data_IF_717332393950
#
_entry.id   IF_717332393950
#
_cell.length_a   1.000
_cell.length_b   1.000
_cell.length_c   1.000
_cell.angle_alpha   90.00
_cell.angle_beta   90.00
_cell.angle_gamma   90.00
#
_symmetry.space_group_name_H-M   'P 1'
#
loop_
_entity.id
_entity.type
_entity.pdbx_description
1 polymer ?
#
# COMPACT_ATOMS: atom_id res chain seq x y z
N UNK A 1 -16.52 11.29 -15.59
CA UNK A 1 -16.36 10.55 -14.35
C UNK A 1 -16.42 8.83 -14.11
N UNK A 2 -17.68 8.56 -15.23
CA UNK A 2 -17.96 7.17 -14.75
C UNK A 2 -16.52 6.47 -15.32
N UNK A 3 -15.95 7.00 -16.41
CA UNK A 3 -14.75 6.27 -16.68
C UNK A 3 -13.35 6.41 -15.65
N UNK A 4 -13.62 7.43 -14.55
CA UNK A 4 -12.35 7.43 -13.72
C UNK A 4 -12.69 7.00 -12.09
N UNK A 5 -14.22 6.06 -12.23
CA UNK A 5 -14.68 4.82 -11.44
C UNK A 5 -14.54 3.54 -11.74
N UNK A 6 -14.48 3.63 -13.22
CA UNK A 6 -14.08 2.26 -14.34
C UNK A 6 -12.40 2.33 -14.27
N UNK A 7 -11.42 3.31 -13.68
CA UNK A 7 -10.64 2.94 -13.88
C UNK A 7 -9.89 1.95 -13.38
N UNK A 8 -8.74 1.33 -13.91
CA UNK A 8 -7.87 -0.11 -14.16
C UNK A 8 -6.36 0.01 -13.89
N UNK A 9 -5.53 -0.61 -13.12
CA UNK A 9 -4.20 -0.41 -12.91
C UNK A 9 -3.56 -0.82 -14.08
N UNK A 10 -2.21 -1.00 -14.04
CA UNK A 10 -1.54 -1.24 -15.29
C UNK A 10 -1.32 -2.85 -15.87
N UNK A 11 -2.15 -3.77 -15.28
CA UNK A 11 -2.42 -5.28 -15.65
C UNK A 11 -4.01 -5.23 -16.32
N UNK A 12 -5.15 -4.07 -16.43
CA UNK A 12 -6.27 -4.16 -16.70
C UNK A 12 -7.38 -4.92 -15.74
N UNK A 13 -6.87 -4.60 -14.54
CA UNK A 13 -7.42 -4.70 -13.20
C UNK A 13 -8.10 -3.67 -12.32
N UNK A 14 -9.89 -3.23 -12.34
CA UNK A 14 -10.60 -2.35 -11.57
C UNK A 14 -10.05 -2.26 -10.47
N UNK A 15 -9.83 -0.91 -10.51
CA UNK A 15 -8.49 -0.92 -8.74
C UNK A 15 -10.30 -0.35 -7.76
N UNK A 16 -11.48 0.09 -8.16
CA UNK A 16 -12.05 -0.01 -7.66
C UNK A 16 -13.46 -1.05 -6.96
N UNK A 17 -13.08 -1.96 -7.44
CA UNK A 17 -13.86 -3.13 -7.39
C UNK A 17 -13.76 -4.23 -6.73
N UNK A 18 -12.42 -3.37 -5.69
CA UNK A 18 -12.26 -5.15 -4.57
C UNK A 18 -12.19 -6.00 -4.96
N UNK A 19 -12.15 -7.69 -5.15
CA UNK A 19 -12.03 -8.68 -5.29
C UNK A 19 -12.51 -8.67 -6.81
N UNK A 20 -13.55 -7.71 -7.22
CA UNK A 20 -13.91 -8.51 -8.54
C UNK A 20 -13.23 -7.86 -9.45
N UNK A 21 -11.90 -7.57 -9.29
CA UNK A 21 -11.47 -7.00 -10.54
C UNK A 21 -11.51 -6.99 -12.25
N UNK A 22 -11.84 -8.35 -12.56
CA UNK A 22 -12.03 -8.64 -14.14
C UNK A 22 -13.38 -7.58 -14.48
N UNK A 23 -13.96 -7.19 -13.57
CA UNK A 23 -15.46 -6.46 -14.23
C UNK A 23 -15.86 -4.97 -13.90
N UNK A 24 -16.35 -4.10 -14.11
CA UNK A 24 -16.55 -2.86 -14.43
C UNK A 24 -16.97 -2.54 -13.26
N UNK A 25 -16.50 -1.82 -12.06
CA UNK A 25 -17.29 -1.48 -11.24
C UNK A 25 -19.24 -0.58 -10.80
N UNK A 26 -18.34 -0.07 -12.29
CA UNK A 26 -19.88 0.77 -11.93
C UNK A 26 -20.92 0.74 -13.63
N UNK A 27 -22.08 0.46 -13.65
CA UNK A 27 -22.40 0.22 -14.85
C UNK A 27 -22.53 1.30 -15.62
N UNK A 28 -23.17 1.25 -17.01
CA UNK A 28 -22.43 2.16 -17.75
C UNK A 28 -24.07 3.20 -18.14
N UNK A 29 -25.01 2.18 -17.46
CA UNK A 29 -26.21 2.72 -17.95
C UNK A 29 -26.80 3.81 -16.81
N UNK A 30 -26.40 3.51 -15.42
CA UNK A 30 -26.97 4.33 -14.82
C UNK A 30 -25.75 4.73 -13.61
N UNK A 31 -24.80 4.14 -13.69
CA UNK A 31 -23.57 4.39 -13.23
C UNK A 31 -24.06 3.61 -10.73
N UNK A 32 -24.58 2.61 -11.22
CA UNK A 32 -24.91 1.67 -10.03
C UNK A 32 -23.48 0.85 -9.65
N UNK A 33 -23.25 0.52 -8.63
CA UNK A 33 -21.36 -0.18 -8.12
C UNK A 33 -22.33 -1.38 -8.18
N UNK A 34 -21.83 -2.21 -9.09
CA UNK A 34 -21.54 -3.84 -9.04
C UNK A 34 -20.54 -4.72 -8.61
N UNK A 35 -19.16 -4.03 -8.10
CA UNK A 35 -18.45 -4.22 -7.77
C UNK A 35 -18.39 -5.57 -6.92
N UNK A 36 -17.07 -5.48 -5.33
CA UNK A 36 -17.32 -6.56 -4.96
C UNK A 36 -17.49 -5.39 -3.38
N UNK A 37 -17.84 -5.84 -2.54
CA UNK A 37 -18.31 -5.45 -1.32
C UNK A 37 -16.82 -5.14 -0.11
N UNK A 38 -16.10 -6.17 -0.57
CA UNK A 38 -14.74 -6.10 0.61
C UNK A 38 -13.19 -4.95 0.10
N UNK A 39 -13.13 -4.18 0.73
CA UNK A 39 -11.80 -3.42 0.24
C UNK A 39 -10.79 -4.20 0.60
N UNK A 40 -9.97 -4.32 -0.63
CA UNK A 40 -8.68 -4.79 -0.37
C UNK A 40 -7.51 -4.61 0.57
N UNK A 41 -7.04 -5.85 1.31
CA UNK A 41 -6.08 -5.49 2.51
C UNK A 41 -5.05 -6.54 2.21
N UNK A 42 -3.86 -5.76 2.77
CA UNK A 42 -2.43 -6.74 2.38
C UNK A 42 -1.80 -6.35 3.99
N UNK A 43 -1.03 -7.12 4.36
CA UNK A 43 -0.58 -7.28 5.22
C UNK A 43 0.86 -6.54 5.21
N UNK A 44 1.12 -5.35 5.80
CA UNK A 44 2.43 -4.56 5.80
C UNK A 44 3.21 -4.94 7.22
N UNK A 45 3.04 -5.62 8.15
CA UNK A 45 3.88 -5.72 9.04
C UNK A 45 3.28 -6.98 9.81
N UNK A 46 4.37 -7.66 10.74
CA UNK A 46 4.13 -9.20 11.16
C UNK A 46 2.96 -9.21 11.90
N UNK A 47 1.72 -8.12 12.53
CA UNK A 47 0.92 -8.02 13.23
C UNK A 47 -0.20 -6.67 12.51
N UNK A 48 0.54 -6.43 11.25
CA UNK A 48 -0.45 -4.74 10.55
C UNK A 48 -1.16 -5.55 9.75
N UNK A 49 -2.24 -4.96 9.08
CA UNK A 49 -3.20 -4.99 7.88
C UNK A 49 -3.69 -4.04 7.66
N UNK A 50 -3.21 -3.46 6.12
CA UNK A 50 -3.88 -2.08 6.06
C UNK A 50 -4.50 -2.26 4.33
N UNK A 51 -5.89 -1.43 4.33
CA UNK A 51 -6.11 -1.57 3.22
C UNK A 51 -5.78 -0.79 2.36
N UNK A 52 -5.40 -1.25 1.08
CA UNK A 52 -5.09 -0.62 -0.13
C UNK A 52 -5.59 -0.07 -1.30
N UNK A 53 -6.77 -0.66 -1.08
CA UNK A 53 -7.83 -0.45 -2.31
C UNK A 53 -9.20 -0.18 -1.84
N UNK A 54 -9.71 0.94 -1.61
CA UNK A 54 -11.14 1.51 -0.99
C UNK A 54 -12.04 0.73 -2.12
N UNK A 55 -13.21 0.52 -1.73
CA UNK A 55 -14.42 -0.26 -2.98
C UNK A 55 -14.68 1.11 -3.57
N UNK A 56 -15.60 0.99 -4.82
CA UNK A 56 -15.99 2.13 -5.59
C UNK A 56 -16.79 2.68 -4.82
N UNK A 57 -18.24 2.09 -4.30
CA UNK A 57 -19.36 2.70 -3.26
C UNK A 57 -18.79 3.45 -1.87
N UNK A 58 -17.47 2.87 -1.34
CA UNK A 58 -16.90 3.87 -0.35
C UNK A 58 -16.51 5.00 -1.04
N UNK A 59 -16.43 5.40 -2.59
CA UNK A 59 -16.07 6.57 -3.04
C UNK A 59 -16.95 7.58 -3.56
N UNK A 60 -17.67 6.77 -4.40
CA UNK A 60 -18.83 7.42 -5.36
C UNK A 60 -20.15 7.25 -4.65
N UNK A 61 -20.52 6.13 -3.73
CA UNK A 61 -22.11 5.97 -3.65
C UNK A 61 -21.98 6.12 -1.49
N UNK A 62 -21.13 6.89 -1.29
CA UNK A 62 -21.38 7.09 0.10
C UNK A 62 -21.18 8.47 0.41
N UNK A 63 -21.66 9.40 1.53
CA UNK A 63 -21.06 10.36 2.14
C UNK A 63 -20.77 9.97 3.61
N UNK A 64 -20.41 11.10 3.68
CA UNK A 64 -19.21 11.14 5.54
C UNK A 64 -20.51 11.41 6.70
N UNK A 65 -20.47 11.34 7.49
CA UNK A 65 -21.39 11.65 8.91
C UNK A 65 -21.56 12.77 9.17
N UNK A 66 -20.73 13.69 8.68
CA UNK A 66 -21.26 15.28 8.86
C UNK A 66 -21.83 15.71 7.31
N UNK A 67 -22.38 14.88 6.45
CA UNK A 67 -23.05 15.78 5.62
C UNK A 67 -24.05 16.50 5.69
N UNK A 68 -24.22 17.40 4.75
CA UNK A 68 -25.71 18.39 4.12
C UNK A 68 -26.46 17.81 4.35
N UNK A 69 -27.66 17.61 5.17
CA UNK A 69 -28.89 17.01 4.98
C UNK A 69 -29.57 17.72 4.30
N UNK A 70 -30.46 17.25 3.50
CA UNK A 70 -31.76 17.93 2.63
C UNK A 70 -32.42 18.78 4.08
N UNK A 71 -32.97 20.09 3.45
CA UNK A 71 -34.11 20.73 4.00
C UNK A 71 -35.24 20.13 4.51
N UNK A 72 -36.00 19.30 3.61
CA UNK A 72 -36.86 18.53 4.17
C UNK A 72 -36.68 17.47 4.77
N UNK A 73 -35.54 17.36 5.28
CA UNK A 73 -35.46 15.87 6.34
C UNK A 73 -35.67 14.67 5.38
N UNK A 74 -35.42 14.59 4.37
CA UNK A 74 -35.16 13.36 3.47
C UNK A 74 -34.10 12.97 3.70
N UNK A 75 -33.39 11.71 3.24
CA UNK A 75 -32.00 11.26 2.49
C UNK A 75 -31.98 11.88 1.95
N UNK A 76 -30.29 11.87 2.01
CA UNK A 76 -29.25 12.52 1.07
C UNK A 76 -29.16 11.92 0.12
N UNK A 77 -29.11 11.95 -1.27
CA UNK A 77 -28.20 10.66 -2.37
C UNK A 77 -26.97 10.42 -1.72
N UNK A 78 -26.69 9.42 -2.31
CA UNK A 78 -25.43 9.14 -2.21
C UNK A 78 -24.20 8.69 -3.34
N UNK A 79 -25.50 8.45 -4.50
CA UNK A 79 -24.49 7.84 -5.20
C UNK A 79 -24.70 9.17 -6.46
N UNK A 80 -23.03 9.71 -6.78
CA UNK A 80 -22.65 10.64 -7.30
C UNK A 80 -22.94 10.91 -8.64
N UNK A 81 -23.26 9.77 -9.57
CA UNK A 81 -24.07 9.58 -10.56
C UNK A 81 -25.42 9.77 -11.19
N UNK A 82 -26.20 8.95 -9.56
CA UNK A 82 -27.44 9.29 -9.67
C UNK A 82 -28.00 11.05 -9.11
N UNK A 83 -26.67 11.75 -8.26
CA UNK A 83 -26.97 13.39 -8.64
C UNK A 83 -26.76 14.15 -9.62
N UNK A 84 -25.48 13.83 -10.48
CA UNK A 84 -25.78 14.11 -11.41
C UNK A 84 -26.81 13.95 -13.13
N UNK A 85 -27.31 12.65 -12.45
CA UNK A 85 -28.01 12.33 -13.73
C UNK A 85 -29.27 13.31 -13.25
N UNK A 86 -29.63 12.98 -12.37
CA UNK A 86 -30.71 14.20 -11.51
C UNK A 86 -30.81 15.70 -11.71
N UNK A 87 -29.69 16.59 -11.77
CA UNK A 87 -29.25 17.83 -12.18
C UNK A 87 -29.33 18.08 -13.72
N UNK A 88 -29.39 16.89 -14.63
CA UNK A 88 -29.38 17.09 -16.25
C UNK A 88 -30.43 16.65 -16.48
N UNK A 89 -31.44 15.72 -15.76
CA UNK A 89 -32.96 15.59 -15.69
C UNK A 89 -33.56 16.76 -15.46
N UNK A 90 -33.09 17.45 -14.55
CA UNK A 90 -33.64 18.92 -14.27
C UNK A 90 -33.23 19.80 -14.85
N UNK A 91 -32.52 20.07 -15.75
CA UNK A 91 -31.94 21.08 -16.69
C UNK A 91 -32.91 20.78 -18.00
N UNK A 92 -32.85 19.69 -18.11
CA UNK A 92 -33.67 18.78 -19.57
C UNK A 92 -34.77 19.67 -19.44
N UNK A 93 -35.71 20.17 -18.30
CA UNK A 93 -36.74 20.07 -18.34
C UNK A 93 -37.04 21.69 -18.38
N UNK A 94 -38.34 21.88 -19.59
CA UNK A 94 -37.85 23.16 -19.75
C UNK A 94 -39.14 24.01 -18.28
N UNK A 95 -37.94 25.29 -18.11
CA UNK A 95 -39.01 26.20 -17.47
C UNK A 95 -39.57 27.17 -18.14
N UNK A 96 -40.45 27.20 -18.31
CA UNK A 96 -41.50 28.30 -19.09
C UNK A 96 -41.75 29.62 -18.23
N UNK A 97 -42.45 30.19 -18.28
CA UNK A 97 -42.80 31.43 -17.59
C UNK A 97 -43.63 31.28 -16.12
N UNK A 98 -43.54 29.75 -15.69
CA UNK A 98 -44.38 29.28 -14.89
C UNK A 98 -43.00 29.53 -13.50
N UNK A 99 -43.71 29.71 -12.35
CA UNK A 99 -42.90 30.14 -11.15
C UNK A 99 -42.59 29.15 -10.71
N UNK A 100 -43.72 28.05 -10.57
CA UNK A 100 -43.80 26.58 -10.01
C UNK A 100 -42.52 25.38 -10.42
N UNK A 101 -42.54 26.12 -12.03
CA UNK A 101 -41.27 25.02 -12.39
C UNK A 101 -39.71 25.64 -11.96
N UNK A 102 -39.65 26.95 -12.07
CA UNK A 102 -38.82 27.33 -11.82
C UNK A 102 -37.78 27.15 -10.03
N UNK A 103 -38.86 27.16 -9.40
CA UNK A 103 -38.36 26.62 -7.86
C UNK A 103 -38.40 25.26 -7.88
N UNK A 104 -39.11 24.18 -8.77
CA UNK A 104 -38.71 23.62 -8.42
C UNK A 104 -37.21 22.89 -9.43
N UNK A 105 -36.57 23.67 -10.19
CA UNK A 105 -35.43 23.81 -11.23
C UNK A 105 -34.31 24.37 -9.90
N UNK A 106 -34.56 25.16 -9.39
CA UNK A 106 -33.98 25.43 -7.91
C UNK A 106 -33.43 24.81 -7.21
N UNK A 107 -34.83 23.95 -6.54
CA UNK A 107 -34.66 23.09 -5.81
C UNK A 107 -33.51 22.04 -6.32
N UNK A 108 -33.56 21.40 -7.46
CA UNK A 108 -32.59 20.19 -8.23
C UNK A 108 -31.28 20.35 -8.10
N UNK A 109 -31.19 21.80 -8.11
CA UNK A 109 -29.78 22.26 -8.21
C UNK A 109 -29.07 22.56 -7.20
N UNK A 110 -29.62 22.64 -6.04
CA UNK A 110 -29.51 23.24 -4.94
C UNK A 110 -29.44 21.78 -4.01
N UNK A 111 -29.76 20.46 -4.50
CA UNK A 111 -30.03 19.27 -4.20
C UNK A 111 -29.00 18.82 -4.44
N UNK A 112 -28.55 18.89 -6.15
CA UNK A 112 -27.31 18.96 -6.46
C UNK A 112 -25.83 18.83 -5.80
N UNK A 113 -25.92 20.37 -5.46
CA UNK A 113 -24.84 20.90 -5.17
C UNK A 113 -24.77 20.78 -3.43
N UNK A 114 -25.23 20.31 -2.50
CA UNK A 114 -25.34 19.62 -1.16
C UNK A 114 -24.65 18.14 -1.83
N UNK A 115 -25.51 17.32 -2.73
CA UNK A 115 -24.99 16.21 -2.95
C UNK A 115 -23.57 16.02 -3.02
N UNK A 116 -23.94 16.92 -4.46
CA UNK A 116 -21.49 17.37 -4.84
C UNK A 116 -20.61 17.61 -3.48
N UNK A 117 -21.09 18.33 -2.66
CA UNK A 117 -20.20 18.79 -1.80
C UNK A 117 -20.03 17.82 -0.44
N UNK A 118 -20.94 16.86 -0.47
CA UNK A 118 -21.35 15.93 0.76
C UNK A 118 -20.39 14.42 -0.18
N UNK A 119 -20.65 14.22 -1.45
CA UNK A 119 -19.62 13.23 -2.28
C UNK A 119 -17.96 14.11 -2.09
N UNK A 120 -17.96 15.21 -2.30
CA UNK A 120 -16.44 16.18 -2.21
C UNK A 120 -15.95 15.34 -0.57
N UNK A 121 -16.53 15.52 0.31
CA UNK A 121 -15.87 15.26 1.75
C UNK A 121 -15.60 13.97 1.65
N UNK A 122 -16.78 12.87 1.09
CA UNK A 122 -15.91 11.66 1.30
C UNK A 122 -14.64 11.48 0.53
N UNK A 123 -14.81 11.68 -0.31
CA UNK A 123 -13.52 11.66 -1.54
C UNK A 123 -12.33 12.05 -0.57
N UNK A 124 -12.34 13.40 0.18
CA UNK A 124 -11.48 14.35 0.84
C UNK A 124 -10.55 13.12 2.10
N UNK A 125 -11.78 12.57 2.59
CA UNK A 125 -11.76 12.04 3.68
C UNK A 125 -10.99 10.32 3.42
N UNK A 126 -11.75 9.69 2.62
CA UNK A 126 -10.51 9.16 1.82
C UNK A 126 -9.09 8.90 1.55
N UNK A 127 -9.13 10.54 0.89
CA UNK A 127 -7.63 10.75 0.26
C UNK A 127 -6.98 11.24 1.61
N UNK A 128 -7.43 11.61 2.93
CA UNK A 128 -7.16 12.08 4.31
C UNK A 128 -6.36 10.69 4.72
N UNK A 129 -6.82 9.54 4.59
CA UNK A 129 -6.94 8.19 5.10
C UNK A 129 -5.87 7.33 4.58
N UNK A 130 -5.83 7.87 3.31
CA UNK A 130 -4.85 7.32 2.09
C UNK A 130 -3.31 7.87 2.48
N UNK A 131 -3.42 9.44 3.26
CA UNK A 131 -2.15 9.48 3.28
C UNK A 131 -1.63 9.66 4.98
N UNK A 132 -2.43 9.03 5.92
CA UNK A 132 -2.08 8.51 7.22
C UNK A 132 -1.37 7.24 6.73
N UNK A 133 -1.81 6.70 6.25
CA UNK A 133 -1.58 5.15 5.36
C UNK A 133 -0.33 5.24 4.90
N UNK A 134 0.00 6.00 4.10
CA UNK A 134 1.38 6.30 3.35
C UNK A 134 2.39 6.67 4.45
N UNK A 135 2.65 7.96 5.19
CA UNK A 135 2.95 8.49 6.41
C UNK A 135 3.81 6.45 7.51
N UNK A 136 2.58 5.84 7.67
CA UNK A 136 3.21 4.88 8.21
C UNK A 136 3.58 3.63 7.34
N UNK A 137 3.18 3.74 6.01
CA UNK A 137 4.36 2.46 4.94
C UNK A 137 5.84 3.34 5.06
N UNK A 138 5.59 4.83 5.23
CA UNK A 138 7.42 5.27 4.86
C UNK A 138 7.73 5.37 6.53
N UNK A 139 7.60 4.97 7.64
CA UNK A 139 7.81 4.76 8.45
C UNK A 139 8.05 2.98 8.62
N UNK A 140 7.06 2.33 8.67
CA UNK A 140 7.66 0.53 8.20
C UNK A 140 8.79 0.21 7.21
N UNK A 141 8.97 1.19 6.21
CA UNK A 141 10.28 0.89 5.34
C UNK A 141 11.40 1.16 5.70
N UNK A 142 11.49 2.49 6.40
CA UNK A 142 12.57 2.82 7.72
C UNK A 142 12.82 1.70 8.48
N UNK A 143 11.95 1.39 9.32
CA UNK A 143 12.08 0.11 10.38
C UNK A 143 12.70 -1.68 9.39
N UNK A 144 12.00 -1.55 8.20
CA UNK A 144 12.59 -2.25 7.61
C UNK A 144 14.02 -2.64 7.40
N UNK A 145 14.57 -1.17 6.90
CA UNK A 145 15.78 -0.96 6.54
C UNK A 145 17.00 -1.43 7.70
N UNK A 146 16.45 -0.51 8.83
CA UNK A 146 16.82 -1.07 10.26
C UNK A 146 17.33 -2.16 10.36
N UNK A 147 16.08 -3.00 10.49
CA UNK A 147 16.18 -4.38 10.49
C UNK A 147 17.13 -5.31 9.67
N UNK A 148 17.30 -4.93 8.79
CA UNK A 148 18.32 -5.51 7.54
C UNK A 148 19.24 -5.56 7.72
N UNK A 149 19.81 -3.95 8.13
CA UNK A 149 21.05 -4.05 8.36
C UNK A 149 21.21 -4.11 9.43
N UNK A 150 20.89 -4.34 10.64
CA UNK A 150 21.30 -5.23 12.15
C UNK A 150 21.42 -6.39 11.84
N UNK A 151 20.25 -7.33 11.06
CA UNK A 151 20.76 -8.25 10.60
C UNK A 151 21.50 -9.09 9.84
N UNK A 152 22.42 -7.91 8.74
CA UNK A 152 23.56 -8.19 8.25
C UNK A 152 24.81 -7.83 9.58
N UNK A 153 24.72 -7.18 9.79
CA UNK A 153 25.75 -6.86 11.49
C UNK A 153 26.01 -8.13 11.84
N UNK A 154 24.55 -8.64 12.30
CA UNK A 154 24.61 -9.90 13.18
C UNK A 154 25.18 -10.83 12.92
N UNK A 155 25.34 -10.87 10.88
CA UNK A 155 25.61 -12.05 10.32
C UNK A 155 27.05 -12.01 9.91
N UNK A 156 27.64 -10.61 10.09
CA UNK A 156 29.05 -10.26 9.87
C UNK A 156 29.71 -10.18 10.98
N UNK A 157 29.08 -10.60 12.35
CA UNK A 157 30.15 -10.83 13.35
C UNK A 157 29.61 -12.86 14.28
N UNK A 158 29.36 -13.29 12.98
CA UNK A 158 28.88 -14.64 13.01
C UNK A 158 29.54 -15.39 12.65
N UNK A 159 29.83 -14.73 11.26
CA UNK A 159 30.54 -15.08 9.95
C UNK A 159 31.76 -14.93 9.76
N UNK A 160 32.28 -13.76 9.96
CA UNK A 160 33.11 -12.84 9.63
C UNK A 160 34.69 -13.69 10.19
N UNK A 161 35.10 -13.68 9.45
CA UNK A 161 36.69 -14.27 9.84
C UNK A 161 37.67 -13.05 10.65
N UNK A 162 37.81 -13.39 12.07
CA UNK A 162 38.35 -12.61 12.91
C UNK A 162 40.21 -12.30 12.32
N UNK A 163 40.60 -11.77 11.13
CA UNK A 163 41.65 -11.54 10.22
C UNK A 163 43.11 -12.00 11.42
N UNK A 164 42.91 -10.88 12.27
CA UNK A 164 43.78 -10.86 13.81
C UNK A 164 43.98 -12.60 14.20
N UNK A 165 43.03 -13.25 14.97
CA UNK A 165 42.79 -14.07 15.33
C UNK A 165 43.23 -15.36 14.35
N UNK A 166 42.91 -15.17 12.90
CA UNK A 166 43.08 -16.05 12.18
C UNK A 166 44.52 -16.28 11.48
N UNK A 167 45.35 -15.04 11.32
CA UNK A 167 46.62 -14.03 10.91
C UNK A 167 48.11 -14.92 12.09
N UNK A 168 47.40 -15.04 13.67
CA UNK A 168 47.95 -15.28 14.57
C UNK A 168 48.21 -16.38 14.68
N UNK A 169 47.48 -17.34 14.75
CA UNK A 169 47.03 -18.86 14.72
C UNK A 169 47.85 -19.33 13.38
N UNK A 170 47.47 -18.61 11.93
CA UNK A 170 48.41 -19.33 10.85
C UNK A 170 49.75 -18.86 11.18
N UNK A 171 50.27 -18.48 11.68
CA UNK A 171 51.65 -17.55 12.04
C UNK A 171 52.02 -18.83 13.08
N UNK A 172 51.24 -19.39 14.17
CA UNK A 172 51.60 -20.09 14.90
C UNK A 172 51.83 -21.63 14.51
N UNK A 173 50.60 -22.09 13.44
CA UNK A 173 50.86 -23.70 12.83
C UNK A 173 52.04 -23.05 11.68
N UNK A 174 52.39 -22.30 10.81
CA UNK A 174 53.73 -22.30 9.78
C UNK A 174 54.88 -22.40 11.16
N UNK A 175 54.81 -21.62 12.03
CA UNK A 175 55.75 -22.40 13.11
C UNK A 175 56.14 -23.33 13.30
N UNK A 176 54.73 -23.82 13.80
CA UNK A 176 54.88 -25.14 14.63
C UNK A 176 55.37 -26.02 13.41
N UNK A 177 54.91 -25.97 12.15
CA UNK A 177 55.25 -27.09 10.97
C UNK A 177 56.96 -26.74 10.45
N UNK A 178 57.58 -24.98 11.07
CA UNK A 178 59.16 -25.06 10.38
C UNK A 178 59.84 -25.78 11.36
N UNK A 179 58.97 -25.76 12.83
CA UNK A 179 59.86 -26.51 14.27
C UNK A 179 59.81 -28.45 13.71
N UNK A 180 58.78 -29.02 12.95
CA UNK A 180 58.38 -30.16 12.78
C UNK A 180 59.35 -30.77 11.87
N UNK A 181 59.79 -29.57 10.83
CA UNK A 181 60.77 -29.93 9.07
C UNK A 181 61.72 -30.03 9.70
N UNK A 182 61.98 -29.14 11.09
CA UNK A 182 63.65 -28.80 12.21
C UNK A 182 63.81 -30.37 12.69
N UNK A 183 63.03 -30.50 13.81
CA UNK A 183 63.21 -32.22 14.60
C UNK A 183 63.06 -33.36 13.38
N UNK A 184 62.50 -33.47 12.33
CA UNK A 184 62.43 -34.23 11.57
C UNK A 184 64.02 -34.46 10.70
N UNK A 185 64.30 -33.57 10.02
CA UNK A 185 65.70 -33.40 9.69
C UNK A 185 66.86 -33.54 10.97
N UNK A 186 66.93 -33.00 11.86
CA UNK A 186 67.25 -33.43 13.15
C UNK A 186 67.27 -35.22 13.40
N UNK A 187 66.47 -35.51 13.57
CA UNK A 187 65.87 -36.91 13.90
C UNK A 187 66.47 -37.54 12.83
N UNK A 188 66.56 -37.51 11.33
CA UNK A 188 67.22 -38.26 10.25
C UNK A 188 68.49 -38.01 10.32
N UNK A 189 69.07 -36.68 10.70
CA UNK A 189 71.08 -36.44 10.86
C UNK A 189 71.16 -37.47 12.18
N UNK A 190 70.53 -37.89 13.22
CA UNK A 190 71.13 -38.70 14.64
C UNK A 190 70.97 -40.01 14.11
N UNK A 191 70.20 -40.59 13.60
CA UNK A 191 69.52 -42.06 12.88
C UNK A 191 71.04 -42.50 11.98
N UNK A 192 71.44 -41.76 10.95
CA UNK A 192 72.50 -42.21 10.24
C UNK A 192 74.20 -42.25 10.20
N UNK A 193 74.73 -41.37 11.25
CA UNK A 193 76.12 -41.02 11.25
C UNK A 193 76.52 -41.00 12.45
N UNK A 194 75.95 -41.52 13.50
CA UNK A 194 76.59 -41.59 15.33
C UNK A 194 76.54 -42.54 15.58
N UNK A 195 75.92 -44.08 14.88
CA UNK A 195 75.67 -45.01 15.73
C UNK A 195 77.34 -45.74 15.08
N UNK A 196 78.14 -45.32 13.97
CA UNK A 196 79.33 -45.96 13.52
C UNK A 196 80.29 -44.73 13.76
N UNK A 197 81.06 -44.44 14.89
CA UNK A 197 82.37 -44.40 15.18
C UNK A 197 82.69 -45.19 16.72
#
# INVERSE_FOLDING_TARGET
>A
MLNLANTTDGNGRYIFAGYKTETAPFSEADGEYVGGAESIKQQVDASRSMVIGHTGDKIFDSITSNAVAEPDGSASETNLFAMLDSAIAALKTPVADSEADKETAAAALDKTNRGLKNSLNNVLTIRAELGTQLNELESLDSLGSDRALGQTQQMSDLVDVDWNATISSYIMQQTALQASYKAFTDMQGLSLFQLNK
#
